data_IF_279353506104
#
_entry.id   IF_279353506104
#
_cell.length_a   1.000
_cell.length_b   1.000
_cell.length_c   1.000
_cell.angle_alpha   90.00
_cell.angle_beta   90.00
_cell.angle_gamma   90.00
#
_symmetry.space_group_name_H-M   'P 1'
#
loop_
_entity.id
_entity.type
_entity.pdbx_description
1 polymer ?
#
# COMPACT_ATOMS: atom_id res chain seq x y z
N UNK A 1 -81.71 -9.71 -2.49
CA UNK A 1 -81.39 -8.95 -3.91
C UNK A 1 -80.46 -8.12 -4.02
N UNK A 2 -79.35 -8.73 -4.06
CA UNK A 2 -77.50 -7.70 -3.62
C UNK A 2 -77.67 -6.49 -4.78
N UNK A 3 -76.49 -5.80 -4.70
CA UNK A 3 -75.70 -5.32 -5.43
C UNK A 3 -73.85 -5.26 -4.90
N UNK A 4 -73.15 -5.09 -5.43
CA UNK A 4 -71.70 -5.96 -5.68
C UNK A 4 -71.06 -5.20 -5.00
N UNK A 5 -70.27 -5.08 -3.83
CA UNK A 5 -69.11 -4.87 -3.89
C UNK A 5 -67.78 -4.73 -4.91
N UNK A 6 -67.46 -3.67 -5.54
CA UNK A 6 -66.20 -3.95 -6.48
C UNK A 6 -65.32 -4.01 -6.19
N UNK A 7 -64.26 -5.34 -6.17
CA UNK A 7 -63.21 -5.58 -5.64
C UNK A 7 -62.52 -4.54 -6.75
N UNK A 8 -61.80 -3.61 -6.44
CA UNK A 8 -60.72 -3.59 -7.66
C UNK A 8 -59.66 -3.98 -7.53
N UNK A 9 -59.72 -5.61 -8.48
CA UNK A 9 -58.50 -6.50 -8.70
C UNK A 9 -57.37 -5.60 -9.28
N UNK A 10 -56.93 -4.98 -8.45
CA UNK A 10 -55.48 -4.63 -9.17
C UNK A 10 -55.00 -5.87 -9.87
N UNK A 11 -54.38 -6.20 -11.20
CA UNK A 11 -54.12 -6.93 -12.21
C UNK A 11 -52.35 -7.06 -12.04
N UNK A 12 -52.13 -7.36 -11.19
CA UNK A 12 -50.47 -8.15 -10.90
C UNK A 12 -49.63 -8.35 -11.82
N UNK A 13 -50.04 -8.20 -12.99
CA UNK A 13 -49.44 -9.18 -13.95
C UNK A 13 -48.15 -9.16 -14.23
N UNK A 14 -47.56 -10.44 -13.21
CA UNK A 14 -46.05 -10.78 -13.14
C UNK A 14 -46.31 -11.46 -14.65
N UNK A 15 -45.29 -10.98 -15.53
CA UNK A 15 -45.15 -12.08 -16.90
C UNK A 15 -43.88 -13.70 -15.62
N UNK A 16 -44.41 -13.80 -15.11
CA UNK A 16 -43.05 -14.99 -14.57
C UNK A 16 -43.45 -16.35 -15.74
N UNK A 17 -43.04 -16.20 -16.47
CA UNK A 17 -42.35 -17.55 -17.50
C UNK A 17 -41.94 -18.67 -16.87
N UNK A 18 -42.56 -19.45 -16.35
CA UNK A 18 -42.35 -20.92 -15.74
C UNK A 18 -41.65 -21.61 -16.70
N UNK A 19 -40.12 -22.01 -17.03
CA UNK A 19 -39.94 -23.00 -17.58
C UNK A 19 -38.79 -23.86 -16.37
N UNK A 20 -39.71 -25.29 -15.76
CA UNK A 20 -39.43 -25.74 -15.08
C UNK A 20 -39.40 -25.30 -13.60
N UNK A 21 -38.45 -25.50 -12.45
CA UNK A 21 -38.03 -25.18 -11.02
C UNK A 21 -38.03 -23.98 -11.12
N UNK A 22 -37.62 -22.92 -11.92
CA UNK A 22 -37.16 -21.73 -12.19
C UNK A 22 -38.56 -20.62 -12.19
N UNK A 23 -38.61 -19.73 -12.25
CA UNK A 23 -38.98 -18.35 -11.69
C UNK A 23 -38.02 -17.55 -12.76
N UNK A 24 -38.16 -17.23 -14.03
CA UNK A 24 -37.65 -16.25 -14.80
C UNK A 24 -38.15 -14.87 -15.15
N UNK A 25 -37.73 -13.85 -15.07
CA UNK A 25 -37.94 -12.98 -15.35
C UNK A 25 -37.20 -12.06 -16.83
N UNK A 26 -38.23 -11.93 -17.90
CA UNK A 26 -37.91 -11.60 -19.16
C UNK A 26 -36.93 -10.81 -19.29
N UNK A 27 -35.94 -10.85 -20.47
CA UNK A 27 -35.51 -9.54 -20.35
C UNK A 27 -35.27 -8.54 -21.09
N UNK A 28 -35.09 -7.57 -20.41
CA UNK A 28 -35.65 -5.76 -20.18
C UNK A 28 -36.67 -5.61 -19.43
N UNK A 29 -36.66 -6.53 -18.41
CA UNK A 29 -37.65 -6.13 -17.33
C UNK A 29 -36.81 -6.27 -15.89
N UNK A 30 -37.43 -5.87 -14.73
CA UNK A 30 -36.71 -5.75 -13.83
C UNK A 30 -37.94 -5.79 -12.60
N UNK A 31 -37.59 -6.22 -11.03
CA UNK A 31 -38.30 -6.30 -10.30
C UNK A 31 -37.55 -4.60 -9.51
N UNK A 32 -38.44 -4.17 -8.65
CA UNK A 32 -38.48 -2.94 -8.42
C UNK A 32 -39.71 -1.67 -7.81
N UNK A 33 -39.23 -0.65 -7.27
CA UNK A 33 -40.03 0.49 -6.73
C UNK A 33 -40.46 1.70 -8.01
N UNK A 34 -41.68 1.37 -8.64
CA UNK A 34 -42.03 2.82 -9.32
C UNK A 34 -40.84 2.80 -10.74
N UNK A 35 -40.37 1.54 -11.11
CA UNK A 35 -39.30 1.13 -12.40
C UNK A 35 -39.92 1.95 -13.44
N UNK A 36 -40.91 2.57 -13.98
CA UNK A 36 -41.24 3.22 -15.02
C UNK A 36 -41.43 4.51 -14.48
N UNK A 37 -41.07 5.21 -13.56
CA UNK A 37 -41.86 6.76 -13.91
C UNK A 37 -40.10 7.14 -13.03
N UNK A 38 -39.63 6.55 -12.14
CA UNK A 38 -38.16 6.90 -11.29
C UNK A 38 -37.68 6.32 -11.93
N UNK A 39 -36.35 6.68 -12.94
CA UNK A 39 -35.77 5.90 -13.76
C UNK A 39 -34.70 6.85 -13.82
N UNK A 40 -33.15 5.86 -14.60
CA UNK A 40 -31.81 6.80 -15.42
C UNK A 40 -31.31 5.92 -16.12
N UNK A 41 -31.08 6.43 -16.98
CA UNK A 41 -30.54 6.33 -18.69
C UNK A 41 -29.01 5.64 -18.17
N UNK A 42 -28.71 4.70 -18.53
CA UNK A 42 -27.32 4.14 -18.79
C UNK A 42 -26.92 3.27 -19.95
N UNK A 43 -25.73 3.59 -20.67
CA UNK A 43 -25.78 3.39 -22.06
C UNK A 43 -27.03 2.86 -22.81
N UNK A 44 -27.89 4.44 -23.14
CA UNK A 44 -28.88 4.33 -23.91
C UNK A 44 -30.23 3.17 -23.06
N UNK A 45 -30.24 2.24 -22.00
CA UNK A 45 -31.21 1.91 -21.38
C UNK A 45 -31.67 2.00 -20.55
N UNK A 46 -32.82 2.47 -20.40
CA UNK A 46 -33.75 2.47 -18.94
C UNK A 46 -33.73 1.76 -17.69
N UNK A 47 -33.47 2.37 -16.50
CA UNK A 47 -33.40 1.41 -15.49
C UNK A 47 -34.01 2.03 -14.55
N UNK A 48 -34.46 1.77 -13.53
CA UNK A 48 -35.00 2.01 -12.38
C UNK A 48 -34.66 2.29 -10.98
N UNK A 49 -34.56 3.52 -10.33
CA UNK A 49 -33.57 3.90 -9.53
C UNK A 49 -33.79 3.17 -8.34
N UNK A 50 -34.56 1.86 -8.07
CA UNK A 50 -34.62 1.47 -7.10
C UNK A 50 -35.57 -0.53 -7.37
N UNK A 51 -34.19 -1.23 -8.27
CA UNK A 51 -34.59 -1.83 -9.21
C UNK A 51 -33.54 -3.32 -9.41
N UNK A 52 -33.73 -4.57 -9.38
CA UNK A 52 -33.16 -5.61 -10.19
C UNK A 52 -33.39 -6.17 -11.23
N UNK A 53 -32.82 -6.02 -12.10
CA UNK A 53 -33.14 -6.42 -13.59
C UNK A 53 -32.22 -7.04 -14.68
N UNK A 54 -32.70 -7.69 -15.45
CA UNK A 54 -31.64 -8.53 -16.39
C UNK A 54 -31.95 -7.52 -17.97
N UNK A 55 -31.05 -7.14 -18.64
CA UNK A 55 -29.99 -6.36 -19.47
C UNK A 55 -29.64 -6.95 -20.82
N UNK A 56 -30.19 -6.94 -21.84
CA UNK A 56 -29.43 -7.74 -23.19
C UNK A 56 -28.37 -6.55 -23.78
N UNK A 57 -27.20 -6.86 -23.97
CA UNK A 57 -25.83 -6.47 -24.44
C UNK A 57 -25.71 -7.25 -25.53
N UNK A 58 -24.96 -6.24 -26.41
CA UNK A 58 -25.24 -6.81 -28.05
C UNK A 58 -24.30 -8.52 -28.02
N UNK A 59 -23.78 -8.98 -27.13
CA UNK A 59 -23.60 -10.58 -27.15
C UNK A 59 -23.27 -10.92 -25.70
N UNK A 60 -24.14 -10.52 -24.76
CA UNK A 60 -24.30 -10.95 -23.51
C UNK A 60 -25.50 -10.87 -23.05
N UNK A 61 -26.15 -10.98 -21.95
CA UNK A 61 -26.96 -10.29 -20.81
C UNK A 61 -26.32 -10.08 -19.11
N UNK A 62 -26.55 -8.82 -18.57
CA UNK A 62 -26.16 -8.71 -17.38
C UNK A 62 -27.16 -8.34 -16.73
N UNK A 63 -26.85 -9.03 -15.30
CA UNK A 63 -27.85 -8.62 -13.96
C UNK A 63 -27.45 -7.23 -13.41
N UNK A 64 -28.21 -6.15 -13.46
CA UNK A 64 -27.98 -4.60 -12.81
C UNK A 64 -29.02 -4.66 -11.57
N UNK A 65 -28.88 -4.20 -10.30
CA UNK A 65 -29.14 -3.65 -9.03
C UNK A 65 -28.96 -2.52 -8.46
N UNK A 66 -29.95 -1.65 -8.99
CA UNK A 66 -29.94 0.22 -8.22
C UNK A 66 -30.60 -0.16 -6.82
N UNK A 67 -30.01 1.12 -6.72
CA UNK A 67 -30.29 1.72 -5.54
C UNK A 67 -29.98 3.27 -5.20
N UNK A 68 -30.75 4.00 -5.60
CA UNK A 68 -30.58 5.69 -5.42
C UNK A 68 -29.70 5.90 -3.90
N UNK A 69 -30.15 5.65 -3.14
CA UNK A 69 -29.56 6.07 -1.81
C UNK A 69 -28.36 4.83 -1.62
N UNK A 70 -28.49 4.02 -2.62
CA UNK A 70 -26.68 3.24 -2.04
C UNK A 70 -27.13 1.78 -2.07
N UNK A 71 -26.88 0.76 -2.42
CA UNK A 71 -26.88 -1.02 -1.45
C UNK A 71 -26.52 -1.16 -0.18
N UNK A 72 -27.65 -1.82 0.21
CA UNK A 72 -26.67 -2.68 1.50
C UNK A 72 -26.82 -4.36 1.27
N UNK A 73 -26.18 -5.18 2.27
CA UNK A 73 -26.11 -6.79 1.64
C UNK A 73 -26.04 -7.10 3.05
N UNK A 74 -26.91 -7.70 3.35
CA UNK A 74 -26.96 -8.32 4.69
C UNK A 74 -27.03 -9.78 4.53
N UNK A 75 -26.36 -10.55 5.90
CA UNK A 75 -26.55 -12.02 6.07
C UNK A 75 -26.64 -12.23 7.55
N UNK A 76 -27.17 -13.19 7.97
CA UNK A 76 -27.38 -13.48 9.30
C UNK A 76 -28.07 -12.20 10.43
N UNK A 77 -28.72 -11.55 9.71
CA UNK A 77 -29.32 -10.10 10.33
C UNK A 77 -28.52 -9.28 10.52
N UNK A 78 -26.92 -9.23 9.90
CA UNK A 78 -26.12 -8.09 10.01
C UNK A 78 -25.88 -7.72 8.78
N UNK A 79 -25.08 -6.51 8.66
CA UNK A 79 -25.06 -5.64 7.77
C UNK A 79 -23.31 -6.34 7.43
N UNK A 80 -23.12 -6.32 6.11
CA UNK A 80 -21.15 -6.99 5.48
C UNK A 80 -21.51 -6.00 4.75
N UNK A 81 -21.94 -5.44 3.92
CA UNK A 81 -21.17 -4.09 2.86
C UNK A 81 -22.25 -3.44 2.38
N UNK A 82 -22.27 -2.75 2.58
CA UNK A 82 -22.77 -0.88 1.88
C UNK A 82 -21.62 -0.55 0.34
N UNK A 83 -22.27 -0.26 -0.25
CA UNK A 83 -22.43 1.02 -1.75
C UNK A 83 -22.99 2.08 -1.20
N UNK A 84 -22.70 3.16 -1.42
CA UNK A 84 -22.87 4.56 -0.71
C UNK A 84 -23.19 4.96 -2.04
N UNK A 85 -24.05 6.07 -1.78
CA UNK A 85 -24.20 6.86 -3.17
C UNK A 85 -23.62 7.68 -3.53
N UNK A 86 -22.42 8.05 -3.44
CA UNK A 86 -21.49 8.39 -3.70
C UNK A 86 -20.56 7.65 -4.16
N UNK A 87 -20.59 6.22 -4.42
CA UNK A 87 -20.18 5.11 -4.80
C UNK A 87 -18.41 4.60 -4.03
N UNK A 88 -18.81 4.92 -2.83
CA UNK A 88 -17.59 3.96 -2.03
C UNK A 88 -18.45 2.77 -1.01
N UNK A 89 -17.13 1.95 -1.47
CA UNK A 89 -17.62 0.52 -1.26
C UNK A 89 -17.15 0.41 0.70
N UNK A 90 -18.06 -0.05 1.29
CA UNK A 90 -17.40 -0.51 2.93
C UNK A 90 -17.62 -1.92 2.98
N UNK A 91 -16.84 -2.51 3.84
CA UNK A 91 -16.53 -4.21 4.22
C UNK A 91 -16.50 -3.53 5.53
N UNK A 92 -17.85 -4.00 6.57
CA UNK A 92 -17.44 -4.13 8.04
C UNK A 92 -17.60 -2.78 8.65
N UNK A 93 -17.92 -1.54 7.64
CA UNK A 93 -18.28 0.11 7.86
C UNK A 93 -19.16 0.53 7.22
N UNK A 94 -19.88 1.13 8.11
CA UNK A 94 -20.82 1.76 7.82
C UNK A 94 -20.43 3.83 6.73
N UNK A 95 -19.38 4.15 7.17
CA UNK A 95 -18.86 5.13 6.94
C UNK A 95 -17.43 5.15 5.64
N UNK A 96 -17.07 4.55 4.76
CA UNK A 96 -16.26 4.49 3.93
C UNK A 96 -16.13 5.48 3.73
N UNK A 97 -14.26 6.03 3.91
CA UNK A 97 -13.43 7.46 3.77
C UNK A 97 -12.94 7.28 2.22
N UNK A 98 -12.67 6.06 2.19
CA UNK A 98 -12.43 6.04 0.30
C UNK A 98 -13.25 4.96 -0.29
N UNK A 99 -12.60 4.71 -1.47
CA UNK A 99 -13.49 4.28 -2.67
C UNK A 99 -13.71 2.45 -1.95
N UNK A 100 -13.06 2.19 -1.37
CA UNK A 100 -13.71 0.75 -0.45
C UNK A 100 -12.66 0.96 1.02
N UNK A 101 -13.63 1.00 1.43
CA UNK A 101 -12.84 1.16 3.08
C UNK A 101 -13.15 -0.34 3.72
N UNK A 102 -12.44 -1.13 4.23
CA UNK A 102 -12.61 -2.55 4.73
C UNK A 102 -11.88 -2.26 6.43
N UNK A 103 -13.29 -2.56 7.74
CA UNK A 103 -12.84 -2.47 8.70
C UNK A 103 -12.53 -4.02 9.11
N UNK A 104 -11.33 -4.42 9.29
CA UNK A 104 -10.96 -5.70 9.37
C UNK A 104 -9.54 -6.33 8.47
N UNK A 105 -9.25 -7.60 8.45
CA UNK A 105 -7.99 -8.31 7.98
C UNK A 105 -8.39 -8.55 6.31
N UNK A 106 -7.51 -7.76 5.25
CA UNK A 106 -7.33 -8.35 3.84
C UNK A 106 -6.73 -9.70 4.12
N UNK A 107 -6.91 -10.98 3.83
CA UNK A 107 -6.31 -11.97 3.28
C UNK A 107 -5.68 -12.25 1.87
N UNK A 108 -4.89 -11.91 1.05
CA UNK A 108 -4.86 -11.88 -0.35
C UNK A 108 -3.24 -12.18 -0.40
N UNK A 109 -3.30 -13.11 -1.80
CA UNK A 109 -1.60 -14.09 -2.26
C UNK A 109 -0.83 -12.68 -2.59
N UNK A 110 -1.46 -11.63 -3.34
CA UNK A 110 -0.58 -11.06 -4.10
C UNK A 110 -1.72 -9.43 -3.88
N UNK A 111 -0.63 -8.03 -3.67
CA UNK A 111 -1.08 -7.01 -3.92
C UNK A 111 -0.39 -6.06 -4.79
N UNK A 112 -0.69 -5.76 -5.82
CA UNK A 112 -0.08 -4.95 -6.27
C UNK A 112 -0.58 -3.25 -6.35
N UNK A 113 0.21 -2.31 -5.64
CA UNK A 113 0.10 -1.12 -5.63
C UNK A 113 0.57 -0.22 -6.88
N UNK A 114 0.14 0.05 -7.56
CA UNK A 114 0.20 1.31 -8.70
C UNK A 114 0.91 3.06 -8.04
N UNK A 115 1.86 2.88 -8.23
CA UNK A 115 2.77 4.51 -7.99
C UNK A 115 2.61 5.57 -8.93
N UNK A 116 2.23 6.27 -8.41
CA UNK A 116 2.37 7.60 -9.00
C UNK A 116 3.73 8.41 -9.42
N UNK A 117 4.60 8.18 -8.30
CA UNK A 117 6.23 8.79 -8.33
C UNK A 117 7.37 7.51 -8.86
N UNK A 118 8.28 7.69 -8.96
CA UNK A 118 8.80 6.61 -9.57
C UNK A 118 9.93 6.52 -8.25
N UNK A 119 10.83 5.30 -8.20
CA UNK A 119 11.43 4.69 -7.09
C UNK A 119 12.37 6.09 -6.83
N UNK A 120 12.91 5.60 -5.19
CA UNK A 120 13.96 6.70 -5.04
C UNK A 120 15.30 6.58 -5.01
N UNK A 121 15.51 5.96 -6.50
CA UNK A 121 17.05 5.69 -7.28
C UNK A 121 17.37 7.32 -7.41
N UNK A 122 16.64 8.28 -6.82
CA UNK A 122 17.83 9.88 -7.25
C UNK A 122 18.95 9.90 -6.07
N UNK A 123 18.50 8.83 -4.69
CA UNK A 123 19.79 8.86 -3.69
C UNK A 123 20.89 8.76 -4.49
N UNK A 124 21.08 7.84 -5.24
CA UNK A 124 22.40 7.76 -6.07
C UNK A 124 23.18 8.84 -7.23
N UNK A 125 22.19 9.64 -7.22
CA UNK A 125 23.00 10.71 -7.99
C UNK A 125 23.81 11.92 -6.88
N UNK A 126 24.72 12.51 -7.85
CA UNK A 126 26.25 13.24 -7.51
C UNK A 126 25.56 14.47 -6.37
N UNK A 127 24.33 14.63 -6.73
CA UNK A 127 23.94 16.30 -6.60
C UNK A 127 22.58 15.55 -5.04
N UNK A 128 22.42 14.28 -4.56
CA UNK A 128 22.54 13.87 -3.72
C UNK A 128 22.85 14.06 -2.19
N UNK A 129 22.06 15.07 -1.19
CA UNK A 129 22.65 15.22 0.23
C UNK A 129 22.06 14.39 0.89
N UNK A 130 23.48 13.36 1.18
CA UNK A 130 23.35 12.40 2.34
C UNK A 130 23.68 12.90 3.11
N UNK A 131 22.87 13.24 4.49
CA UNK A 131 23.58 13.16 5.77
C UNK A 131 24.75 12.23 6.28
N UNK A 132 25.18 13.01 7.57
CA UNK A 132 26.05 12.27 7.83
C UNK A 132 25.82 11.53 9.10
N UNK A 133 26.25 10.23 9.23
CA UNK A 133 25.85 9.52 10.32
C UNK A 133 25.43 9.96 11.75
N UNK A 134 26.67 10.93 12.00
CA UNK A 134 26.33 12.04 12.94
C UNK A 134 24.59 12.81 13.09
N UNK A 135 25.08 13.59 11.54
CA UNK A 135 23.29 14.30 11.63
C UNK A 135 22.13 13.33 12.06
N UNK A 136 22.22 12.04 11.38
CA UNK A 136 21.23 10.90 11.57
C UNK A 136 21.08 10.63 13.25
N UNK A 137 22.62 10.20 14.05
CA UNK A 137 22.74 10.12 15.10
C UNK A 137 21.83 10.94 15.80
N UNK A 138 21.90 12.53 15.62
CA UNK A 138 21.86 13.45 16.53
C UNK A 138 19.62 13.70 15.62
N UNK A 139 19.75 13.58 14.91
CA UNK A 139 18.06 13.26 14.62
C UNK A 139 17.38 12.27 15.35
N UNK A 140 17.73 10.92 15.04
CA UNK A 140 17.31 9.57 16.00
C UNK A 140 16.99 10.46 17.80
N UNK A 141 18.26 10.79 18.17
CA UNK A 141 18.50 11.60 19.54
C UNK A 141 16.63 12.43 19.86
N UNK A 142 16.68 13.32 18.92
CA UNK A 142 15.39 14.58 19.32
C UNK A 142 14.49 13.98 19.21
N UNK A 143 13.85 12.59 17.74
CA UNK A 143 12.90 12.70 17.77
C UNK A 143 12.52 11.30 17.60
N UNK A 144 12.97 9.97 17.77
CA UNK A 144 13.43 8.98 18.35
C UNK A 144 12.63 7.61 17.46
N UNK A 145 12.82 8.33 15.97
CA UNK A 145 12.98 8.07 14.26
C UNK A 145 13.63 8.03 14.01
N UNK A 146 13.66 7.99 12.45
CA UNK A 146 14.44 8.09 10.87
C UNK A 146 14.25 9.23 10.58
N UNK A 147 15.17 9.87 9.98
CA UNK A 147 14.68 10.94 9.06
C UNK A 147 13.78 10.31 8.00
N UNK A 148 12.65 11.49 7.29
CA UNK A 148 11.71 10.71 6.27
C UNK A 148 10.94 9.37 7.02
N UNK A 149 11.11 9.33 7.70
CA UNK A 149 10.22 8.22 7.97
C UNK A 149 9.17 8.58 9.62
N UNK A 150 7.48 8.42 9.41
CA UNK A 150 7.08 8.83 10.21
C UNK A 150 7.09 7.99 11.38
N UNK A 151 6.40 9.05 13.04
CA UNK A 151 6.52 8.50 14.30
C UNK A 151 5.60 7.77 14.43
N UNK A 152 5.76 6.58 15.13
CA UNK A 152 5.30 5.50 15.82
C UNK A 152 3.26 6.42 16.09
N UNK A 153 3.36 7.49 16.49
CA UNK A 153 2.48 8.26 17.21
C UNK A 153 1.61 8.25 15.62
N UNK A 154 2.27 9.31 14.44
CA UNK A 154 1.57 9.75 13.33
C UNK A 154 0.76 8.32 12.73
N UNK A 155 1.95 7.49 12.62
CA UNK A 155 1.50 5.68 11.82
C UNK A 155 0.31 5.39 12.82
N UNK A 156 -0.07 6.05 14.02
CA UNK A 156 -1.20 5.06 14.95
C UNK A 156 -2.53 6.18 14.35
N UNK A 157 -2.03 7.23 14.29
CA UNK A 157 -3.35 8.25 14.45
C UNK A 157 -4.03 8.09 12.83
N UNK A 158 -2.94 7.81 11.60
CA UNK A 158 -3.23 8.70 10.61
C UNK A 158 -3.44 7.12 9.48
N UNK A 159 -3.01 6.11 10.42
CA UNK A 159 -2.37 4.62 9.52
C UNK A 159 -1.25 4.88 8.98
N UNK A 160 -0.96 3.62 7.99
CA UNK A 160 0.33 3.49 7.36
C UNK A 160 -0.38 3.42 5.50
N UNK A 161 0.32 4.19 4.46
CA UNK A 161 -0.20 4.25 3.51
C UNK A 161 1.04 2.77 2.77
N UNK A 162 0.74 1.88 2.58
CA UNK A 162 1.63 0.92 2.29
C UNK A 162 2.56 1.03 0.75
N UNK A 163 1.84 1.88 0.17
CA UNK A 163 2.82 2.18 -1.48
C UNK A 163 4.19 3.43 -0.69
N UNK A 164 3.50 4.34 -0.61
CA UNK A 164 4.57 5.38 0.52
C UNK A 164 5.49 4.70 1.49
N UNK A 165 5.04 3.97 2.06
CA UNK A 165 6.11 3.28 3.46
C UNK A 165 6.88 2.73 3.00
N UNK A 166 6.67 1.91 1.61
CA UNK A 166 7.63 1.17 1.23
C UNK A 166 8.90 1.93 0.41
N UNK A 167 8.08 2.83 -0.07
CA UNK A 167 9.22 3.59 -1.05
C UNK A 167 9.88 4.36 -0.13
N UNK A 168 9.14 4.96 1.15
CA UNK A 168 10.56 5.18 1.74
C UNK A 168 11.07 4.25 2.71
N UNK A 169 11.03 2.98 2.88
CA UNK A 169 11.84 1.64 3.40
C UNK A 169 13.07 1.85 2.13
N UNK A 170 12.76 1.70 0.61
CA UNK A 170 13.68 1.44 -0.13
C UNK A 170 14.71 2.29 -0.23
N UNK A 171 14.48 3.96 -0.33
CA UNK A 171 15.02 5.38 0.07
C UNK A 171 16.22 4.98 1.53
N UNK A 172 16.01 4.51 2.34
CA UNK A 172 16.64 4.22 3.53
C UNK A 172 17.53 3.19 3.05
N UNK A 173 17.35 1.87 2.70
CA UNK A 173 18.05 0.90 2.20
C UNK A 173 18.73 1.03 1.31
N UNK A 174 18.69 2.22 0.32
CA UNK A 174 19.88 2.86 -0.94
C UNK A 174 20.82 3.75 0.00
N UNK A 175 20.06 4.72 0.98
CA UNK A 175 21.13 5.54 2.07
C UNK A 175 21.90 4.39 2.73
N UNK A 176 21.64 3.66 3.51
CA UNK A 176 22.60 2.22 3.61
C UNK A 176 23.56 2.01 3.08
N UNK A 177 23.07 1.84 1.98
CA UNK A 177 24.15 0.75 1.06
C UNK A 177 25.05 2.14 0.80
N UNK A 178 24.98 3.49 0.42
CA UNK A 178 25.73 4.43 0.62
C UNK A 178 26.85 4.39 1.67
N UNK A 179 26.11 4.34 2.62
CA UNK A 179 26.82 4.35 4.44
C UNK A 179 28.12 3.03 4.20
N UNK A 180 26.98 1.75 3.41
CA UNK A 180 27.93 0.45 3.29
C UNK A 180 29.47 1.13 3.04
N UNK A 181 28.96 1.48 1.28
CA UNK A 181 30.23 1.83 0.61
C UNK A 181 30.86 2.76 1.02
N UNK A 182 30.94 3.86 1.48
CA UNK A 182 31.47 4.91 2.37
C UNK A 182 32.50 3.94 3.28
N UNK A 183 31.74 3.11 4.68
CA UNK A 183 32.73 2.48 5.82
C UNK A 183 33.35 1.62 5.13
N UNK A 184 33.15 0.89 3.86
CA UNK A 184 34.09 -0.24 3.47
C UNK A 184 35.49 0.39 2.69
N UNK A 185 35.47 1.37 1.80
CA UNK A 185 36.51 2.38 1.58
C UNK A 185 37.41 2.85 2.72
N UNK A 186 36.69 3.23 3.87
CA UNK A 186 37.38 3.76 5.03
C UNK A 186 38.17 2.22 5.65
N UNK A 187 37.54 1.01 5.71
CA UNK A 187 38.20 0.28 6.15
C UNK A 187 39.65 -0.11 5.55
N UNK A 188 39.15 -0.62 4.10
CA UNK A 188 40.68 -0.25 2.95
C UNK A 188 41.47 0.58 3.41
N UNK A 189 41.67 1.77 3.80
CA UNK A 189 42.21 2.91 4.04
C UNK A 189 43.04 2.66 5.37
N UNK A 190 42.24 1.94 6.84
CA UNK A 190 42.97 2.04 7.57
C UNK A 190 43.93 0.54 7.57
N UNK A 191 43.41 -0.67 6.60
CA UNK A 191 44.01 -1.60 6.72
C UNK A 191 45.87 -0.63 5.86
N UNK A 192 45.33 -0.37 5.01
CA UNK A 192 46.47 0.07 3.82
C UNK A 192 47.48 0.98 5.12
N UNK A 193 46.84 1.76 5.60
CA UNK A 193 47.34 2.23 6.84
C UNK A 193 48.46 1.48 8.27
N UNK A 194 47.75 0.67 8.43
CA UNK A 194 48.12 -0.78 9.55
C UNK A 194 48.89 -1.46 8.43
N UNK A 195 49.17 -1.57 7.59
CA UNK A 195 50.29 -2.13 6.87
C UNK A 195 51.78 -1.23 7.02
N UNK A 196 51.56 -0.42 6.55
CA UNK A 196 52.49 0.82 6.53
C UNK A 196 53.61 1.02 7.81
N UNK A 197 52.43 1.07 8.77
CA UNK A 197 52.66 0.82 10.62
C UNK A 197 53.47 -0.15 10.41
N UNK A 198 53.08 -1.94 10.17
CA UNK A 198 54.16 -2.95 10.42
C UNK A 198 55.08 -2.57 9.60
N UNK A 199 55.45 -2.21 8.45
CA UNK A 199 56.34 -2.26 7.73
C UNK A 199 57.43 -0.77 8.22
N UNK A 200 57.05 -0.37 8.88
CA UNK A 200 58.20 1.37 9.90
C UNK A 200 58.36 0.71 10.79
N UNK A 201 57.94 -0.29 11.84
CA UNK A 201 58.19 -0.73 13.27
C UNK A 201 59.16 -1.96 12.71
N UNK A 202 59.02 -2.87 11.43
CA UNK A 202 59.96 -3.56 11.00
C UNK A 202 61.19 -3.10 10.86
N UNK A 203 61.34 -1.78 9.90
CA UNK A 203 62.79 -1.27 9.80
C UNK A 203 63.32 -0.66 11.32
N UNK A 204 62.59 -0.09 12.28
CA UNK A 204 62.94 0.73 13.43
C UNK A 204 63.51 -0.51 13.92
N UNK A 205 62.84 -2.04 13.93
CA UNK A 205 63.95 -2.94 15.05
C UNK A 205 65.27 -3.41 14.43
N UNK A 206 65.05 -3.20 12.99
CA UNK A 206 66.27 -3.47 12.47
C UNK A 206 67.13 -2.17 12.83
N UNK A 207 66.74 -1.18 12.69
CA UNK A 207 67.86 0.16 12.76
C UNK A 207 68.33 0.00 14.40
N UNK A 208 67.25 -0.44 15.63
CA UNK A 208 67.82 -0.52 16.93
C UNK A 208 68.50 -2.02 17.11
N UNK A 209 68.46 -3.00 16.19
CA UNK A 209 69.24 -3.91 16.51
C UNK A 209 70.80 -3.23 15.73
N UNK A 210 70.99 -2.79 14.67
CA UNK A 210 72.07 -2.43 14.07
C UNK A 210 72.73 -1.36 15.02
N UNK A 211 71.90 -0.23 15.81
CA UNK A 211 72.80 0.69 17.15
C UNK A 211 73.11 -0.24 18.38
N UNK A 212 72.69 -1.23 18.33
CA UNK A 212 73.24 -1.87 19.66
C UNK A 212 74.25 -2.78 19.44
N UNK A 213 74.37 -3.25 17.97
CA UNK A 213 76.02 -3.96 17.28
C UNK A 213 76.93 -3.02 16.98
N UNK A 214 76.78 -1.92 17.04
CA UNK A 214 77.56 -0.26 17.02
C UNK A 214 77.61 0.09 18.32
N UNK A 215 77.07 -0.09 19.30
CA UNK A 215 77.40 0.45 20.66
C UNK A 215 78.05 -0.50 21.48
N UNK A 216 77.98 -2.26 21.27
CA UNK A 216 79.21 -2.47 21.21
C UNK A 216 80.95 -3.15 20.74
N UNK A 217 80.93 -2.89 19.42
CA UNK A 217 81.60 -1.89 18.56
C UNK A 217 83.12 -0.92 19.31
N UNK A 218 82.22 0.34 19.58
CA UNK A 218 82.69 1.00 20.10
C UNK A 218 83.14 0.81 21.81
N UNK A 219 82.12 0.27 22.50
CA UNK A 219 82.98 -0.29 23.36
C UNK A 219 84.13 -1.16 23.97
N UNK A 220 84.66 -2.34 22.38
CA UNK A 220 85.13 -2.41 22.29
C UNK A 220 87.06 -1.87 21.90
N UNK A 221 86.24 -0.98 20.87
CA UNK A 221 87.61 0.29 20.38
C UNK A 221 88.15 0.65 21.82
N UNK A 222 87.41 1.21 22.61
CA UNK A 222 87.77 2.51 23.61
C UNK A 222 88.83 1.21 24.94
N UNK A 223 88.77 -0.04 24.76
CA UNK A 223 89.56 -0.76 25.50
C UNK A 223 91.01 -0.58 24.71
#
# INVERSE_FOLDING_TARGET
>A
MGKKSGILLCTLLVFIVSRGQNQTISLNYCFGFNPSTDTFTYNGTEIGNYSLGWYSLPSSAEARLSGYGGIKLFTGRQLRMIVLSTGNVGIGTLTPDAKLAVKGKIHAEEVKVDLSVPGPDYVFKEDYDLKSLEEVQNYIKANGHLPNIPSAEEMEENGIELGEMNMKLLEKIEELVLYTIKQEIKIEKLEASNDKISDLEESLNTQNREIKELKKLIKTMKK
#
